data_IF_148017763423
#
_entry.id   IF_148017763423
#
_cell.length_a   1.000
_cell.length_b   1.000
_cell.length_c   1.000
_cell.angle_alpha   90.00
_cell.angle_beta   90.00
_cell.angle_gamma   90.00
#
_symmetry.space_group_name_H-M   'P 1'
#
loop_
_entity.id
_entity.type
_entity.pdbx_description
1 polymer ?
#
# COMPACT_ATOMS: atom_id res chain seq x y z
N UNK A 1 7.36 -5.76 24.78
CA UNK A 1 9.07 -6.21 25.55
C UNK A 1 10.12 -5.61 24.10
N UNK A 2 10.78 -5.09 24.23
CA UNK A 2 11.68 -4.87 23.12
C UNK A 2 12.78 -5.76 23.24
N UNK A 3 13.23 -6.58 21.36
CA UNK A 3 14.14 -7.17 21.36
C UNK A 3 15.34 -6.63 20.62
N UNK A 4 17.00 -6.83 20.69
CA UNK A 4 17.54 -6.16 20.14
C UNK A 4 17.76 -7.00 18.82
N UNK A 5 18.11 -6.48 17.87
CA UNK A 5 18.22 -7.35 17.23
C UNK A 5 19.78 -6.88 16.22
N UNK A 6 21.05 -8.15 15.78
CA UNK A 6 22.12 -6.96 15.21
C UNK A 6 21.87 -8.07 13.75
N UNK A 7 21.93 -6.55 12.69
CA UNK A 7 22.18 -6.96 11.56
C UNK A 7 23.50 -6.49 10.51
N UNK A 8 23.80 -7.34 9.41
CA UNK A 8 24.55 -6.47 8.72
C UNK A 8 24.57 -6.64 7.48
N UNK A 9 24.58 -5.08 7.22
CA UNK A 9 24.15 -4.03 6.41
C UNK A 9 25.38 -3.61 5.29
N UNK A 10 25.04 -4.34 3.81
CA UNK A 10 25.53 -3.36 2.32
C UNK A 10 25.98 -2.06 2.62
N UNK A 11 27.08 -1.82 1.54
CA UNK A 11 27.32 -0.06 1.99
C UNK A 11 25.91 0.79 1.33
N UNK A 12 24.84 0.07 0.41
CA UNK A 12 23.69 0.95 0.22
C UNK A 12 23.11 1.07 1.36
N UNK A 13 22.56 0.31 2.39
CA UNK A 13 22.12 -0.16 3.13
C UNK A 13 22.46 0.89 4.56
N UNK A 14 23.95 0.76 4.70
CA UNK A 14 24.67 2.06 5.76
C UNK A 14 24.49 3.27 5.14
N UNK A 15 24.87 3.34 3.89
CA UNK A 15 24.10 5.10 3.34
C UNK A 15 22.83 5.23 3.84
N UNK A 16 21.78 4.49 3.50
CA UNK A 16 20.45 4.85 4.00
C UNK A 16 20.25 5.09 5.40
N UNK A 17 20.99 4.19 6.03
CA UNK A 17 21.04 4.37 7.05
C UNK A 17 21.71 5.87 8.04
N UNK A 18 22.65 5.53 7.34
CA UNK A 18 23.13 7.61 7.96
C UNK A 18 22.29 8.28 7.13
N UNK A 19 21.43 8.93 6.27
CA UNK A 19 20.93 9.63 5.92
C UNK A 19 19.79 9.53 6.68
N UNK A 20 19.02 8.76 7.00
CA UNK A 20 18.08 8.64 7.79
C UNK A 20 18.45 9.10 9.22
N UNK A 21 19.18 8.92 9.93
CA UNK A 21 19.97 9.35 11.12
C UNK A 21 20.77 11.16 10.91
N UNK A 22 20.49 11.67 9.89
CA UNK A 22 21.60 12.87 9.58
C UNK A 22 20.67 14.09 10.49
N UNK A 23 19.40 13.55 10.74
CA UNK A 23 18.86 14.61 11.50
C UNK A 23 18.55 14.36 13.01
N UNK A 24 19.55 13.80 13.57
CA UNK A 24 19.97 13.44 14.90
C UNK A 24 19.52 12.22 15.28
N UNK A 25 18.30 11.12 14.70
CA UNK A 25 17.51 10.54 15.52
C UNK A 25 17.90 9.56 15.64
N UNK A 26 17.95 8.74 17.02
CA UNK A 26 18.79 7.18 16.89
C UNK A 26 18.75 6.65 15.69
N UNK A 27 19.66 5.52 15.34
CA UNK A 27 19.47 4.68 14.50
C UNK A 27 18.62 3.52 14.55
N UNK A 28 18.06 2.99 16.15
CA UNK A 28 17.70 2.05 16.15
C UNK A 28 15.77 2.62 16.13
N UNK A 29 15.83 3.91 16.05
CA UNK A 29 13.99 4.81 16.49
C UNK A 29 14.40 4.96 13.97
N UNK A 30 15.08 5.18 13.70
CA UNK A 30 15.22 5.07 11.84
C UNK A 30 14.92 4.07 11.17
N UNK A 31 15.56 3.12 11.96
CA UNK A 31 15.09 1.29 11.22
C UNK A 31 13.67 0.84 11.74
N UNK A 32 12.79 1.39 12.97
CA UNK A 32 12.01 1.26 13.22
C UNK A 32 10.60 1.79 12.68
N UNK A 33 10.61 3.10 12.35
CA UNK A 33 9.84 3.77 11.30
C UNK A 33 9.90 2.98 10.12
N UNK A 34 10.97 2.98 9.63
CA UNK A 34 11.37 2.32 8.04
C UNK A 34 10.76 0.88 8.05
N UNK A 35 11.32 -0.02 9.21
CA UNK A 35 10.54 -1.26 9.19
C UNK A 35 8.45 -0.93 8.92
N UNK A 36 8.03 -0.06 9.99
CA UNK A 36 6.94 -0.05 9.93
C UNK A 36 6.30 0.48 8.56
N UNK A 37 7.06 1.64 8.19
CA UNK A 37 6.83 2.13 6.89
C UNK A 37 6.53 1.67 6.04
N UNK A 38 7.34 0.40 5.63
CA UNK A 38 7.53 -0.79 4.44
C UNK A 38 6.49 -1.84 4.63
N UNK A 39 6.40 -2.19 5.77
CA UNK A 39 5.17 -3.29 6.49
C UNK A 39 4.09 -2.18 5.95
N UNK A 40 3.28 -0.92 6.33
CA UNK A 40 2.40 0.00 6.35
C UNK A 40 2.12 -0.13 4.44
N UNK A 41 3.33 0.05 3.73
CA UNK A 41 3.04 0.36 2.20
C UNK A 41 3.14 -0.82 1.88
N UNK A 42 3.36 -1.85 1.64
CA UNK A 42 3.06 -3.16 1.51
C UNK A 42 1.49 -3.93 1.82
N UNK A 43 1.23 -3.55 2.74
CA UNK A 43 -0.40 -3.67 3.40
C UNK A 43 -0.96 -3.13 1.92
N UNK A 44 -0.84 -1.73 1.74
CA UNK A 44 -1.69 -0.90 1.23
C UNK A 44 -1.60 -1.36 -0.50
N UNK A 45 -0.36 -1.35 -0.74
CA UNK A 45 -0.37 -2.50 -2.06
C UNK A 45 -0.56 -3.64 -2.33
N UNK A 46 -0.86 -4.33 -1.44
CA UNK A 46 -1.46 -5.80 -1.39
C UNK A 46 -3.11 -5.51 -1.30
N UNK A 47 -3.83 -4.46 -0.83
CA UNK A 47 -5.05 -3.85 -0.75
C UNK A 47 -5.68 -3.27 -2.26
N UNK A 48 -4.60 -2.38 -2.77
CA UNK A 48 -4.84 -2.06 -4.28
C UNK A 48 -4.86 -3.09 -5.07
N UNK A 49 -3.50 -4.16 -5.16
CA UNK A 49 -3.88 -4.88 -6.06
C UNK A 49 -4.95 -6.44 -6.01
N UNK A 50 -5.42 -6.51 -4.68
CA UNK A 50 -6.70 -7.14 -4.28
C UNK A 50 -7.75 -6.37 -5.23
N UNK A 51 -7.95 -5.19 -5.04
CA UNK A 51 -9.34 -4.04 -5.47
C UNK A 51 -9.05 -3.97 -6.54
N UNK A 52 -7.66 -3.89 -7.48
CA UNK A 52 -7.32 -4.01 -8.78
C UNK A 52 -8.15 -5.39 -9.96
N UNK A 53 -7.93 -6.27 -8.60
CA UNK A 53 -8.29 -8.02 -8.96
C UNK A 53 -9.59 -7.98 -8.85
N UNK A 54 -10.50 -7.94 -7.62
CA UNK A 54 -11.45 -7.24 -7.97
C UNK A 54 -12.36 -6.15 -8.89
N UNK A 55 -11.77 -5.16 -9.15
CA UNK A 55 -12.17 -4.69 -10.03
C UNK A 55 -12.33 -4.76 -11.47
N UNK A 56 -11.17 -5.75 -11.83
CA UNK A 56 -11.13 -7.09 -13.09
C UNK A 56 -11.97 -7.97 -14.05
N UNK A 57 -13.55 -8.36 -12.88
CA UNK A 57 -14.02 -8.72 -13.32
C UNK A 57 -15.12 -8.49 -14.30
N UNK A 58 -14.97 -9.20 -15.28
CA UNK A 58 -15.56 -8.89 -16.51
C UNK A 58 -17.42 -8.92 -16.43
N UNK A 59 -17.60 -9.93 -15.71
CA UNK A 59 -18.80 -9.73 -15.31
C UNK A 59 -19.89 -8.45 -14.91
N UNK A 60 -18.95 -8.18 -13.42
CA UNK A 60 -19.12 -6.99 -12.79
C UNK A 60 -19.42 -5.67 -14.04
N UNK A 61 -18.46 -5.58 -14.70
CA UNK A 61 -18.57 -4.61 -15.62
C UNK A 61 -19.95 -4.67 -16.44
N UNK A 62 -20.54 -5.84 -16.81
CA UNK A 62 -21.34 -6.02 -17.60
C UNK A 62 -22.79 -5.70 -17.41
N UNK A 63 -22.84 -6.39 -15.94
CA UNK A 63 -23.65 -6.04 -15.07
C UNK A 63 -24.02 -4.45 -14.78
N UNK A 64 -22.48 -3.50 -14.42
CA UNK A 64 -23.09 -2.45 -14.09
C UNK A 64 -23.42 -1.62 -15.39
N UNK A 65 -23.12 -1.88 -16.91
CA UNK A 65 -23.51 -1.73 -17.33
C UNK A 65 -24.80 -1.52 -17.76
N UNK A 66 -25.57 -2.65 -17.68
CA UNK A 66 -26.90 -2.96 -17.99
C UNK A 66 -27.88 -2.41 -16.67
N UNK A 67 -27.41 -1.89 -15.11
CA UNK A 67 -28.16 -1.35 -14.36
C UNK A 67 -27.96 0.11 -14.70
N UNK A 68 -26.93 0.69 -15.54
CA UNK A 68 -26.69 2.15 -16.09
C UNK A 68 -27.84 2.00 -16.83
N UNK A 69 -28.21 1.48 -17.99
CA UNK A 69 -29.13 1.39 -18.85
C UNK A 69 -30.20 1.34 -18.51
N UNK A 70 -30.54 0.76 -17.22
CA UNK A 70 -32.33 0.49 -17.12
C UNK A 70 -32.28 1.72 -15.74
N UNK A 71 -31.80 2.04 -15.34
CA UNK A 71 -31.70 3.44 -14.27
C UNK A 71 -32.24 4.28 -15.34
N UNK A 72 -31.43 4.40 -16.43
CA UNK A 72 -31.33 5.08 -17.47
C UNK A 72 -33.12 5.26 -17.82
N UNK A 73 -33.43 4.51 -18.77
CA UNK A 73 -34.60 4.25 -18.69
C UNK A 73 -36.18 4.24 -18.07
N UNK A 74 -35.67 4.18 -16.90
CA UNK A 74 -36.95 4.42 -15.64
C UNK A 74 -36.82 5.84 -15.38
N UNK A 75 -35.62 6.75 -15.57
CA UNK A 75 -35.04 8.31 -15.32
C UNK A 75 -36.42 8.86 -16.40
N UNK A 76 -35.61 8.37 -17.59
CA UNK A 76 -36.44 9.10 -18.81
C UNK A 76 -38.36 8.38 -18.89
N UNK A 77 -38.76 7.58 -18.51
CA UNK A 77 -39.62 7.32 -18.69
C UNK A 77 -40.82 8.05 -17.62
N UNK A 78 -40.18 8.70 -16.10
CA UNK A 78 -40.99 9.26 -15.16
C UNK A 78 -40.62 10.93 -16.10
#
# INVERSE_FOLDING_TARGET
MERAISIRLDDDAQHALRVLTRSGRSQSEAVREALISLARSRRKADLTKEAERLTADRNDRAEKKRVAVLMESLRAAG
#
